data_IF_861080812308
#
_entry.id   IF_861080812308
#
_cell.length_a   1.000
_cell.length_b   1.000
_cell.length_c   1.000
_cell.angle_alpha   90.00
_cell.angle_beta   90.00
_cell.angle_gamma   90.00
#
_symmetry.space_group_name_H-M   'P 1'
#
loop_
_entity.id
_entity.type
_entity.pdbx_description
1 polymer ?
#
# COMPACT_ATOMS: atom_id res chain seq x y z
N UNK A 1 -30.12 -20.45 -4.19
CA UNK A 1 -29.14 -20.46 -2.82
C UNK A 1 -28.04 -19.75 -2.74
N UNK A 2 -28.51 -18.41 -2.92
CA UNK A 2 -27.85 -17.34 -2.60
C UNK A 2 -26.65 -16.76 -2.12
N UNK A 3 -26.23 -15.60 -3.07
CA UNK A 3 -25.05 -15.19 -3.12
C UNK A 3 -25.12 -14.43 -1.90
N UNK A 4 -24.24 -14.42 -0.86
CA UNK A 4 -23.85 -14.04 0.08
C UNK A 4 -22.74 -12.42 -0.07
N UNK A 5 -23.26 -11.84 -1.07
CA UNK A 5 -22.81 -10.51 -0.92
C UNK A 5 -22.70 -9.68 0.56
N UNK A 6 -21.65 -10.33 1.12
CA UNK A 6 -20.91 -9.59 2.37
C UNK A 6 -20.53 -7.98 2.01
N UNK A 7 -21.52 -7.55 1.81
CA UNK A 7 -21.54 -5.78 2.31
C UNK A 7 -20.41 -5.23 3.00
N UNK A 8 -19.17 -5.40 2.30
CA UNK A 8 -18.33 -4.88 3.47
C UNK A 8 -18.44 -3.36 4.05
N UNK A 9 -18.75 -3.18 4.84
CA UNK A 9 -19.07 -1.88 5.72
C UNK A 9 -17.66 -1.04 5.02
N UNK A 10 -17.78 0.27 4.84
CA UNK A 10 -16.34 0.87 4.94
C UNK A 10 -15.82 0.95 6.20
N UNK A 11 -14.78 0.25 6.21
CA UNK A 11 -13.97 0.39 7.54
C UNK A 11 -13.86 1.83 7.94
N UNK A 12 -14.74 2.43 9.26
CA UNK A 12 -14.47 3.76 9.61
C UNK A 12 -13.82 3.73 10.76
N UNK A 13 -12.46 2.66 10.63
CA UNK A 13 -11.24 2.94 11.26
C UNK A 13 -10.91 4.34 11.50
N UNK A 14 -11.10 5.04 12.25
CA UNK A 14 -10.84 6.44 12.87
C UNK A 14 -9.53 6.29 12.05
N UNK A 15 -8.77 7.68 11.72
CA UNK A 15 -7.52 8.32 11.55
C UNK A 15 -6.46 8.38 12.36
N UNK A 16 -6.01 6.76 12.31
CA UNK A 16 -3.96 6.42 13.29
C UNK A 16 -3.24 6.35 12.28
N UNK A 17 -3.38 6.38 10.97
CA UNK A 17 -2.09 6.29 9.96
C UNK A 17 -1.56 7.61 9.28
N UNK A 18 -0.85 8.27 10.09
CA UNK A 18 0.14 9.15 9.65
C UNK A 18 0.26 8.97 7.88
N UNK A 19 -0.12 8.85 6.87
CA UNK A 19 0.22 8.66 5.56
C UNK A 19 1.21 9.60 5.10
N UNK A 20 1.11 10.65 5.35
CA UNK A 20 1.83 12.24 4.99
C UNK A 20 3.79 12.49 5.62
N UNK A 21 3.55 11.50 6.71
CA UNK A 21 4.88 11.74 7.48
C UNK A 21 5.36 12.96 7.41
N UNK A 22 4.92 13.93 7.44
CA UNK A 22 5.46 15.27 6.85
C UNK A 22 6.58 15.66 8.14
N UNK A 23 6.97 14.87 9.29
CA UNK A 23 8.29 15.18 10.00
C UNK A 23 8.92 14.04 9.96
N UNK A 24 9.31 13.42 8.75
CA UNK A 24 10.58 12.80 8.12
C UNK A 24 10.66 13.30 6.96
N UNK A 25 12.04 13.24 6.89
CA UNK A 25 13.11 13.40 5.61
C UNK A 25 12.66 12.90 4.15
N UNK A 26 12.65 13.44 3.35
CA UNK A 26 11.69 13.05 1.84
C UNK A 26 12.42 11.76 2.03
N UNK A 27 13.71 11.15 2.33
CA UNK A 27 14.18 9.68 1.68
C UNK A 27 13.55 8.83 2.91
N UNK A 28 13.42 8.63 3.85
CA UNK A 28 12.60 8.09 5.08
C UNK A 28 11.48 7.76 4.84
N UNK A 29 10.78 8.96 4.39
CA UNK A 29 9.77 8.84 4.14
C UNK A 29 9.44 7.78 3.12
N UNK A 30 10.16 8.25 1.66
CA UNK A 30 9.93 6.94 0.49
C UNK A 30 9.95 5.45 1.25
N UNK A 31 10.91 5.72 2.05
CA UNK A 31 11.40 4.57 2.35
C UNK A 31 10.47 3.69 3.45
N UNK A 32 10.04 4.42 4.23
CA UNK A 32 8.47 4.06 5.15
C UNK A 32 7.18 4.15 3.76
N UNK A 33 6.95 4.70 3.26
CA UNK A 33 5.98 4.14 1.89
C UNK A 33 6.08 3.11 1.31
N UNK A 34 7.42 2.64 0.50
CA UNK A 34 7.57 1.43 0.12
C UNK A 34 7.38 0.18 1.05
N UNK A 35 7.50 0.41 2.22
CA UNK A 35 7.53 -0.36 3.25
C UNK A 35 6.38 -1.29 3.82
N UNK A 36 5.17 0.19 3.75
CA UNK A 36 3.93 0.06 3.66
C UNK A 36 3.42 -0.48 2.87
N UNK A 37 3.33 -0.34 1.55
CA UNK A 37 3.34 -0.87 0.16
C UNK A 37 3.28 -2.42 0.17
N UNK A 38 4.77 -2.98 0.37
CA UNK A 38 4.78 -3.95 0.35
C UNK A 38 4.37 -5.33 1.25
N UNK A 39 4.14 -4.35 2.52
CA UNK A 39 3.42 -5.09 3.41
C UNK A 39 1.90 -5.53 3.30
N UNK A 40 1.34 -4.51 2.66
CA UNK A 40 0.01 -4.45 2.28
C UNK A 40 0.20 -5.47 1.19
N UNK A 41 0.68 -5.59 -0.03
CA UNK A 41 1.03 -6.83 -0.89
C UNK A 41 0.86 -7.99 -0.40
N UNK A 42 2.34 -8.31 0.68
CA UNK A 42 2.78 -9.29 0.85
C UNK A 42 1.47 -9.92 2.23
N UNK A 43 0.78 -9.41 2.85
CA UNK A 43 -0.50 -9.79 3.77
C UNK A 43 -1.37 -10.29 2.66
N UNK A 44 -1.66 -9.52 1.36
CA UNK A 44 -3.11 -9.62 0.58
C UNK A 44 -2.99 -11.26 0.08
N UNK A 45 -4.01 -11.83 0.48
CA UNK A 45 -4.39 -12.84 -0.54
C UNK A 45 -4.69 -13.43 -1.74
N UNK A 46 -5.26 -12.21 -2.08
CA UNK A 46 -5.61 -11.62 -3.45
C UNK A 46 -4.98 -10.45 -3.68
N UNK A 47 -5.44 -10.39 -5.13
CA UNK A 47 -4.51 -8.68 -6.34
C UNK A 47 -4.96 -7.64 -5.32
N UNK A 48 -4.16 -7.15 -4.68
CA UNK A 48 -4.27 -5.92 -4.37
C UNK A 48 -5.06 -4.48 -5.32
N UNK A 49 -5.71 -3.72 -5.30
CA UNK A 49 -6.04 -2.57 -6.14
C UNK A 49 -4.94 -1.24 -5.72
N UNK A 50 -4.56 -0.50 -7.26
CA UNK A 50 -4.06 1.07 -6.81
C UNK A 50 -4.55 1.56 -5.68
N UNK A 51 -5.86 1.76 -5.70
CA UNK A 51 -6.85 2.30 -5.38
C UNK A 51 -6.69 2.21 -3.70
N UNK A 52 -6.43 0.91 -3.20
CA UNK A 52 -6.21 0.05 -2.01
C UNK A 52 -4.51 0.40 -1.22
N UNK A 53 -3.24 0.73 -2.27
CA UNK A 53 -2.22 0.98 -1.92
C UNK A 53 -2.29 2.46 -1.60
N UNK A 54 -3.24 2.93 -2.86
CA UNK A 54 -3.09 4.44 -2.46
C UNK A 54 -3.15 5.14 -1.03
N UNK A 55 -4.08 4.20 -0.45
CA UNK A 55 -4.36 4.52 1.20
C UNK A 55 -3.36 4.34 2.13
N UNK A 56 -2.55 3.99 1.94
CA UNK A 56 -1.21 3.74 2.51
C UNK A 56 -0.46 4.65 2.52
N UNK A 57 -0.24 5.51 1.23
CA UNK A 57 0.74 6.19 1.53
C UNK A 57 0.36 8.05 1.25
N UNK A 58 1.44 9.06 1.02
CA UNK A 58 0.24 10.10 1.40
C UNK A 58 0.11 10.93 -0.21
N UNK A 59 -0.87 11.94 0.01
CA UNK A 59 -2.14 12.55 -1.10
C UNK A 59 -1.27 13.41 -2.38
N UNK A 60 0.12 13.05 -2.15
CA UNK A 60 1.27 13.60 -3.16
C UNK A 60 1.76 12.47 -3.38
N UNK A 61 1.93 11.51 -3.14
CA UNK A 61 3.05 10.10 -3.42
C UNK A 61 2.57 9.84 -5.01
N UNK A 62 3.31 9.61 -5.62
CA UNK A 62 3.45 8.60 -6.73
C UNK A 62 3.51 7.35 -6.60
N UNK A 63 2.24 6.58 -6.39
CA UNK A 63 2.56 5.07 -6.13
C UNK A 63 2.87 4.21 -6.89
N UNK A 64 2.79 4.41 -8.66
CA UNK A 64 3.20 3.85 -9.83
C UNK A 64 5.09 3.92 -9.82
N UNK A 65 5.56 5.12 -9.01
CA UNK A 65 7.34 4.57 -8.50
C UNK A 65 7.49 4.11 -7.61
N UNK A 66 6.40 3.88 -6.77
CA UNK A 66 6.98 3.09 -5.31
C UNK A 66 6.46 1.54 -6.03
N UNK A 67 5.69 1.35 -6.81
CA UNK A 67 5.54 0.30 -7.41
C UNK A 67 6.70 -0.10 -8.17
N UNK A 68 7.22 0.59 -9.15
CA UNK A 68 8.48 0.08 -9.98
C UNK A 68 9.49 0.22 -8.58
N UNK A 69 9.65 1.13 -7.89
CA UNK A 69 10.87 0.57 -7.05
C UNK A 69 10.47 -0.92 -5.96
N UNK A 70 9.72 -1.33 -5.45
CA UNK A 70 9.55 -2.38 -5.23
C UNK A 70 9.83 -3.41 -5.79
N UNK A 71 9.31 -3.19 -7.16
CA UNK A 71 9.54 -4.17 -8.19
C UNK A 71 11.14 -4.25 -8.69
N UNK A 72 11.90 -3.67 -8.65
CA UNK A 72 13.30 -3.50 -9.21
C UNK A 72 13.67 -4.29 -7.80
N UNK A 73 13.66 -3.99 -6.51
CA UNK A 73 14.07 -4.49 -5.30
C UNK A 73 13.92 -6.35 -5.88
N UNK A 74 12.63 -6.48 -6.11
CA UNK A 74 12.31 -7.76 -5.80
C UNK A 74 13.15 -8.64 -7.56
N UNK A 75 13.51 -7.76 -8.20
CA UNK A 75 14.19 -8.25 -9.60
C UNK A 75 14.80 -9.48 -9.74
N UNK A 76 14.86 -10.55 -10.39
CA UNK A 76 15.83 -11.80 -9.54
C UNK A 76 15.87 -12.51 -8.79
N UNK A 77 14.50 -12.34 -7.47
CA UNK A 77 14.30 -13.09 -7.08
C UNK A 77 13.32 -13.99 -7.57
N UNK A 78 13.19 -15.56 -6.95
CA UNK A 78 12.46 -16.17 -7.30
C UNK A 78 11.22 -16.20 -7.33
N UNK A 79 10.57 -15.35 -7.48
CA UNK A 79 8.75 -14.58 -6.53
C UNK A 79 8.51 -13.78 -7.45
N UNK A 80 9.65 -13.77 -9.15
CA UNK A 80 8.82 -12.68 -9.93
C UNK A 80 8.01 -13.37 -11.13
#
# INVERSE_FOLDING_TARGET
>A
MSEASARRKPNDQPALLDTELEHLPPELRWCEWMARVEAVIFAANEPVTRSVLARVVGKNCNIELIIDDIRAELAGRPYE
#
